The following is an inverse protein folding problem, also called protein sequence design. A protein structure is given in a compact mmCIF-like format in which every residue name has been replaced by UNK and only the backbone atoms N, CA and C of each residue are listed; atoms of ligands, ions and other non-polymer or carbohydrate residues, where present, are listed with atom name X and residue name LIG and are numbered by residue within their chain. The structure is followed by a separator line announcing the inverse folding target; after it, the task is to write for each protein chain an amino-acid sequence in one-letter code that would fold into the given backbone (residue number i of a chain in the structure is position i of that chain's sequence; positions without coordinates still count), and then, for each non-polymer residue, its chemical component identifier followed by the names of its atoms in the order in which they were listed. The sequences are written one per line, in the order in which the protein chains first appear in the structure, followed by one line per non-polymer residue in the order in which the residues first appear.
data_IF_192636682938
#
_entry.id   IF_192636682938
#
_cell.length_a   1.000
_cell.length_b   1.000
_cell.length_c   1.000
_cell.angle_alpha   90.00
_cell.angle_beta   90.00
_cell.angle_gamma   90.00
#
_symmetry.space_group_name_H-M   'P 1'
#
loop_
_entity.id
_entity.type
_entity.pdbx_description
1 polymer ?
#
# COMPACT_ATOMS: atom_id res chain seq x y z
N UNK A 1 21.16 -13.18 -4.70
CA UNK A 1 19.98 -13.18 -5.23
C UNK A 1 19.45 -11.54 -4.81
N UNK A 2 19.07 -10.40 -5.33
CA UNK A 2 18.50 -9.39 -4.21
C UNK A 2 16.76 -9.57 -4.47
N UNK A 3 17.02 -9.98 -3.16
CA UNK A 3 15.29 -9.99 -2.18
C UNK A 3 14.58 -8.21 -3.02
N UNK A 4 13.74 -8.42 -3.68
CA UNK A 4 12.80 -7.40 -3.86
C UNK A 4 11.31 -7.14 -3.05
N UNK A 5 11.21 -6.44 -2.74
CA UNK A 5 10.09 -6.21 -1.48
C UNK A 5 8.89 -4.95 -1.94
N UNK A 6 8.18 -5.17 -3.24
CA UNK A 6 7.94 -3.94 -3.68
C UNK A 6 6.52 -3.32 -2.63
N UNK A 7 6.45 -2.18 -2.83
CA UNK A 7 4.82 -1.69 -2.92
C UNK A 7 4.08 -2.17 -3.62
N UNK A 8 2.85 -2.42 -2.69
CA UNK A 8 1.51 -2.93 -3.56
C UNK A 8 0.21 -1.81 -3.88
N UNK A 9 -0.07 -1.39 -5.20
CA UNK A 9 -0.74 -0.22 -5.55
C UNK A 9 -2.18 -1.18 -5.76
N UNK A 10 -3.52 -0.99 -5.45
CA UNK A 10 -4.20 -1.44 -5.83
C UNK A 10 -5.28 -0.56 -6.06
N UNK A 11 -5.78 -0.19 -7.20
CA UNK A 11 -6.15 0.91 -8.27
C UNK A 11 -7.16 0.25 -8.92
N UNK A 12 -8.71 0.04 -9.52
CA UNK A 12 -9.24 0.15 -10.60
C UNK A 12 -9.02 0.88 -11.63
N UNK A 13 -8.12 2.33 -11.05
CA UNK A 13 -7.96 3.05 -12.41
C UNK A 13 -6.76 3.18 -12.51
N UNK A 14 -5.53 2.14 -11.91
CA UNK A 14 -4.13 1.99 -12.17
C UNK A 14 -3.95 2.10 -13.41
N UNK A 15 -4.61 1.86 -14.26
CA UNK A 15 -4.86 1.32 -15.88
C UNK A 15 -5.02 2.53 -17.13
N UNK A 16 -6.21 2.99 -15.83
CA UNK A 16 -7.10 4.35 -16.74
C UNK A 16 -6.12 5.42 -16.81
N UNK A 17 -6.94 6.72 -18.32
CA UNK A 17 -6.07 7.56 -18.64
C UNK A 17 -7.05 8.55 -17.91
N UNK A 18 -7.59 8.41 -16.43
CA UNK A 18 -8.49 9.69 -15.61
C UNK A 18 -7.34 9.87 -14.59
N UNK A 19 -7.75 11.16 -13.82
CA UNK A 19 -7.15 11.70 -13.42
C UNK A 19 -6.64 11.19 -12.12
N UNK A 20 -7.23 10.48 -11.63
CA UNK A 20 -7.16 9.42 -10.81
C UNK A 20 -5.86 7.91 -10.94
N UNK A 21 -6.36 8.01 -12.21
CA UNK A 21 -5.49 6.88 -12.33
C UNK A 21 -3.91 7.31 -13.38
N UNK A 22 -4.08 8.82 -13.39
CA UNK A 22 -2.78 9.14 -13.68
C UNK A 22 -1.90 10.08 -11.94
N UNK A 23 -2.76 10.10 -11.04
CA UNK A 23 -2.09 10.71 -9.73
C UNK A 23 -1.82 9.59 -9.41
N UNK A 24 -2.47 8.26 -9.22
CA UNK A 24 -1.72 6.94 -8.51
C UNK A 24 -0.10 6.70 -9.34
N UNK A 25 -0.19 6.82 -10.54
CA UNK A 25 1.39 5.99 -11.75
C UNK A 25 2.08 7.46 -11.44
N UNK A 26 1.75 8.83 -11.21
CA UNK A 26 2.69 9.51 -10.83
C UNK A 26 3.48 8.62 -9.50
N UNK A 27 2.08 8.91 -8.37
CA UNK A 27 3.19 8.38 -7.46
C UNK A 27 3.37 6.76 -7.27
N UNK A 28 3.31 5.87 -7.98
CA UNK A 28 4.30 4.70 -8.77
C UNK A 28 5.49 4.65 -8.91
N UNK A 29 5.80 6.43 -10.18
CA UNK A 29 7.05 6.53 -10.75
C UNK A 29 7.59 6.87 -9.49
N UNK A 30 7.00 7.96 -8.83
CA UNK A 30 8.26 8.38 -7.54
C UNK A 30 8.87 7.70 -6.96
N UNK A 31 7.90 6.54 -6.38
CA UNK A 31 8.30 5.37 -5.72
C UNK A 31 9.65 4.39 -6.15
N UNK A 32 9.14 4.17 -7.75
CA UNK A 32 10.45 3.83 -8.66
C UNK A 32 11.64 4.63 -8.73
N UNK A 33 11.51 6.03 -8.61
CA UNK A 33 12.51 6.34 -8.99
C UNK A 33 13.86 6.68 -7.76
N UNK A 34 13.28 6.11 -6.39
CA UNK A 34 13.70 5.98 -5.00
C UNK A 34 14.42 4.68 -5.20
N UNK A 35 14.00 3.59 -6.28
CA UNK A 35 14.88 2.32 -6.13
C UNK A 35 13.66 1.41 -5.66
N UNK A 36 12.37 1.90 -5.44
CA UNK A 36 11.74 0.79 -5.48
C UNK A 36 10.99 -0.09 -5.43
N UNK A 37 10.54 -1.37 -5.79
CA UNK A 37 9.76 -1.85 -7.01
C UNK A 37 8.04 -1.89 -6.65
N UNK A 38 7.49 -1.18 -7.58
CA UNK A 38 6.00 -1.14 -7.45
C UNK A 38 5.43 -2.01 -8.36
N UNK A 39 4.22 -2.64 -7.81
CA UNK A 39 3.06 -3.71 -8.63
C UNK A 39 1.87 -2.76 -8.02
N UNK A 40 1.03 -2.44 -9.35
CA UNK A 40 -0.08 -2.14 -9.61
C UNK A 40 -0.96 -3.24 -10.47
N UNK A 41 -1.97 -3.49 -9.27
CA UNK A 41 -2.87 -4.46 -9.68
C UNK A 41 -4.45 -3.64 -9.65
N UNK A 42 -5.66 -3.93 -10.34
CA UNK A 42 -6.56 -3.13 -10.39
C UNK A 42 -8.08 -3.47 -9.88
N UNK A 43 -7.71 -4.69 -9.09
CA UNK A 43 -8.82 -5.19 -8.50
C UNK A 43 -8.79 -5.81 -6.86
N UNK A 44 -9.37 -6.00 -6.11
CA UNK A 44 -9.09 -6.84 -4.27
C UNK A 44 -9.61 -8.27 -4.67
N UNK A 45 -10.23 -8.98 -5.91
CA UNK A 45 -10.12 -10.12 -6.42
C UNK A 45 -8.95 -10.57 -6.83
N UNK A 46 -8.28 -9.95 -7.30
CA UNK A 46 -6.82 -10.74 -7.39
C UNK A 46 -6.00 -10.79 -6.12
N UNK A 47 -6.35 -10.46 -5.11
CA UNK A 47 -5.86 -9.85 -3.87
C UNK A 47 -5.47 -11.83 -2.98
N UNK A 48 -6.81 -12.03 -2.94
CA UNK A 48 -6.25 -13.59 -2.22
C UNK A 48 -5.61 -14.74 -2.66
N UNK A 49 -5.03 -14.06 -3.85
CA UNK A 49 -4.05 -15.21 -5.11
C UNK A 49 -2.82 -14.41 -5.17
N UNK A 50 -2.56 -13.09 -5.54
CA UNK A 50 -1.35 -12.34 -5.08
C UNK A 50 -1.52 -12.21 -3.25
N UNK A 51 -1.63 -12.15 -2.30
CA UNK A 51 -1.41 -12.11 -1.09
C UNK A 51 -0.62 -13.54 -0.48
N UNK A 52 -0.99 -14.83 -1.00
CA UNK A 52 -0.60 -15.98 -0.67
C UNK A 52 0.78 -15.78 -1.91
N UNK A 53 1.02 -15.14 -2.66
CA UNK A 53 2.39 -15.01 -3.63
C UNK A 53 3.15 -14.17 -3.06
N UNK A 54 2.25 -12.90 -2.18
CA UNK A 54 3.48 -11.68 -2.10
C UNK A 54 3.84 -11.54 -0.01
N UNK A 55 4.25 -12.93 0.01
CA UNK A 55 4.67 -12.38 1.95
C UNK A 55 5.84 -11.49 1.84
N UNK A 56 6.21 -10.73 0.72
CA UNK A 56 7.55 -9.90 0.84
C UNK A 56 6.64 -8.47 -0.37
N UNK A 57 5.60 -7.91 0.28
CA UNK A 57 5.73 -6.60 0.07
C UNK A 57 5.68 -6.12 1.50
N UNK A 58 6.16 -5.00 1.00
CA UNK A 58 6.78 -3.81 1.87
C UNK A 58 5.74 -2.71 2.38
N UNK A 59 4.81 -2.56 1.62
CA UNK A 59 3.88 -2.11 2.06
C UNK A 59 2.72 -1.97 0.98
N UNK A 60 1.23 -2.00 1.43
CA UNK A 60 0.05 -1.19 0.71
C UNK A 60 -0.52 -0.28 0.27
N UNK A 61 -1.15 0.17 -0.75
CA UNK A 61 -1.74 1.11 -1.01
C UNK A 61 -3.17 0.98 -1.60
N UNK A 62 -3.95 1.09 -0.77
CA UNK A 62 -5.84 0.88 -1.78
C UNK A 62 -6.22 2.03 -1.99
N UNK A 63 -6.79 1.61 -3.05
CA UNK A 63 -7.89 3.22 -3.78
C UNK A 63 -9.27 2.75 -3.39
N UNK A 64 -10.16 4.04 -3.04
CA UNK A 64 -11.55 4.01 -2.73
C UNK A 64 -12.11 5.12 -3.19
N UNK A 65 -13.30 4.86 -3.56
CA UNK A 65 -13.85 5.74 -4.42
C UNK A 65 -15.17 6.09 -3.16
N UNK A 66 -15.43 7.60 -2.91
CA UNK A 66 -16.64 7.88 -2.43
C UNK A 66 -17.79 7.17 -3.16
N UNK A 67 -17.85 7.11 -4.55
CA UNK A 67 -19.22 6.48 -5.44
C UNK A 67 -19.78 4.92 -4.77
N UNK A 68 -18.00 4.58 -4.23
CA UNK A 68 -18.30 2.96 -3.85
C UNK A 68 -18.96 3.10 -2.56
N UNK A 69 -19.79 4.15 -1.79
CA UNK A 69 -20.28 3.88 -0.30
C UNK A 69 -21.80 3.71 -0.73
N UNK A 70 -22.74 2.75 -0.25
CA UNK A 70 -23.91 2.92 -0.91
C UNK A 70 -24.42 3.94 0.14
N UNK A 71 -25.38 4.18 0.14
CA UNK A 71 -26.23 5.41 1.02
C UNK A 71 -27.27 4.43 0.95
N UNK A 72 -27.08 3.42 2.09
CA UNK A 72 -28.25 2.40 2.53
C UNK A 72 -27.93 1.96 4.05
N UNK A 73 -29.00 1.03 4.65
CA UNK A 73 -28.97 1.14 6.33
C UNK A 73 -28.19 -0.70 5.76
N UNK A 74 -26.73 -0.72 5.73
CA UNK A 74 -26.08 -1.51 5.88
C UNK A 74 -24.90 -1.23 5.91
N UNK A 75 -23.74 -2.43 5.81
CA UNK A 75 -22.50 -2.72 5.92
C UNK A 75 -21.98 -2.49 4.60
N UNK A 76 -21.33 -1.45 3.95
CA UNK A 76 -20.99 -0.99 2.42
C UNK A 76 -20.29 -2.31 2.22
N UNK A 77 -20.31 -2.81 0.72
CA UNK A 77 -19.79 -3.94 0.11
C UNK A 77 -17.97 -3.42 0.06
N UNK A 78 -17.93 -2.15 0.34
CA UNK A 78 -16.44 -1.82 -0.03
C UNK A 78 -15.72 -1.75 1.46
N UNK A 79 -16.66 -1.85 2.20
CA UNK A 79 -15.85 -1.75 3.38
C UNK A 79 -15.72 -3.09 4.16
N UNK A 80 -16.83 -3.92 3.78
CA UNK A 80 -16.39 -5.54 4.04
C UNK A 80 -15.06 -6.17 3.24
N UNK A 81 -15.17 -5.61 1.88
CA UNK A 81 -14.03 -6.00 0.69
C UNK A 81 -12.60 -5.55 1.60
N UNK A 82 -12.34 -4.43 2.00
CA UNK A 82 -11.67 -3.75 2.74
C UNK A 82 -10.99 -3.83 4.01
N UNK A 83 -12.25 -4.52 4.86
CA UNK A 83 -11.75 -5.48 6.17
C UNK A 83 -11.32 -7.05 6.10
N UNK A 84 -11.99 -7.57 5.34
CA UNK A 84 -11.50 -8.88 4.81
C UNK A 84 -9.83 -8.90 3.94
N UNK A 85 -9.52 -8.03 3.38
CA UNK A 85 -8.77 -7.79 2.78
C UNK A 85 -7.37 -7.59 4.19
N UNK A 86 -7.81 -6.32 5.03
CA UNK A 86 -6.73 -6.07 6.08
C UNK A 86 -6.53 -7.74 6.76
N UNK A 87 -7.67 -8.05 7.37
CA UNK A 87 -7.48 -9.36 8.00
C UNK A 87 -6.70 -10.22 7.31
N UNK A 88 -6.72 -10.44 6.14
CA UNK A 88 -6.17 -11.40 5.56
C UNK A 88 -4.11 -10.62 5.58
N UNK A 89 -3.98 -9.83 5.13
CA UNK A 89 -2.74 -9.11 5.32
C UNK A 89 -2.25 -9.46 6.87
N UNK A 90 -3.03 -9.18 7.32
CA UNK A 90 -2.47 -8.72 8.91
C UNK A 90 -2.44 -10.47 9.58
N UNK A 91 -3.12 -11.10 9.41
CA UNK A 91 -2.92 -12.55 9.43
C UNK A 91 -1.28 -13.48 9.02
N UNK A 92 -0.84 -12.87 8.25
CA UNK A 92 0.62 -13.01 7.90
C UNK A 92 1.65 -12.10 7.96
N UNK A 93 1.34 -10.78 7.91
CA UNK A 93 2.20 -9.69 8.55
C UNK A 93 1.62 -8.61 9.73
N UNK A 94 1.53 -8.63 10.84
CA UNK A 94 1.20 -7.57 11.60
C UNK A 94 1.37 -6.17 11.39
N UNK A 95 2.00 -5.84 10.83
CA UNK A 95 2.82 -4.85 10.94
C UNK A 95 3.53 -3.63 9.89
N UNK A 96 2.85 -4.74 8.46
CA UNK A 96 2.92 -4.15 7.17
C UNK A 96 2.51 -2.75 7.01
N UNK A 97 2.64 -1.70 6.62
CA UNK A 97 2.14 -0.76 6.55
C UNK A 97 0.59 -0.33 5.31
N UNK A 98 -0.22 -0.48 5.87
CA UNK A 98 -1.62 -0.11 4.44
C UNK A 98 -1.48 1.48 4.84
N UNK A 99 -2.19 1.89 3.52
CA UNK A 99 -2.32 3.12 3.17
C UNK A 99 -3.77 3.08 2.47
N UNK A 100 -5.03 3.91 2.47
CA UNK A 100 -5.84 4.30 1.43
C UNK A 100 -5.35 5.74 0.71
N UNK A 101 -5.50 5.79 -0.63
CA UNK A 101 -6.06 6.69 -1.42
C UNK A 101 -7.18 6.66 -1.79
N UNK A 102 -7.86 8.12 -1.60
CA UNK A 102 -9.34 8.37 -2.35
C UNK A 102 -9.26 10.07 -2.06
N UNK A 103 -10.77 10.64 -2.14
CA UNK A 103 -11.18 11.81 -2.16
C UNK A 103 -11.45 12.30 -0.84
N UNK A 104 -11.38 13.97 -0.73
CA UNK A 104 -11.10 14.39 0.91
C UNK A 104 -12.27 14.01 1.70
N UNK A 105 -13.33 13.33 1.39
CA UNK A 105 -14.57 12.38 2.30
C UNK A 105 -15.02 11.42 1.99
N UNK A 106 -13.61 10.75 1.73
CA UNK A 106 -13.55 9.19 1.76
C UNK A 106 -13.30 8.59 3.39
N UNK A 107 -12.21 9.49 4.10
CA UNK A 107 -12.31 8.67 5.58
C UNK A 107 -13.04 8.88 6.47
N UNK A 108 -14.64 9.57 5.78
CA UNK A 108 -15.03 10.17 6.95
C UNK A 108 -16.03 8.82 7.32
N UNK A 109 -16.24 8.16 6.43
CA UNK A 109 -17.53 7.18 5.97
C UNK A 109 -16.49 5.92 6.44
N UNK A 110 -15.41 5.79 6.82
CA UNK A 110 -14.80 4.51 6.88
C UNK A 110 -15.00 4.56 8.62
N UNK A 111 -15.22 2.90 8.94
CA UNK A 111 -15.65 2.71 10.43
C UNK A 111 -14.31 2.86 11.17
N UNK A 112 -14.47 2.84 12.39
CA UNK A 112 -12.68 3.17 13.29
C UNK A 112 -12.35 1.74 13.57
N UNK A 113 -12.80 0.76 13.45
CA UNK A 113 -11.75 -0.98 13.40
C UNK A 113 -11.30 -0.57 11.94
N UNK A 114 -11.39 0.20 11.08
CA UNK A 114 -10.65 0.29 9.43
C UNK A 114 -9.49 1.42 9.97
N UNK A 115 -9.83 2.17 9.99
CA UNK A 115 -9.07 3.19 10.53
C UNK A 115 -7.33 3.04 11.80
N UNK A 116 -8.24 2.27 12.55
CA UNK A 116 -6.95 1.53 13.51
C UNK A 116 -6.02 0.87 13.16
N UNK A 117 -6.53 0.14 11.73
CA UNK A 117 -5.35 -0.73 11.12
C UNK A 117 -4.94 0.01 9.90
N UNK A 118 -5.05 1.45 9.55
CA UNK A 118 -4.72 1.99 8.62
C UNK A 118 -3.33 2.78 9.02
N UNK A 119 -1.87 2.83 8.39
CA UNK A 119 -1.13 4.08 8.62
C UNK A 119 -1.56 5.41 8.11
N UNK A 120 -2.12 5.56 6.92
CA UNK A 120 -2.21 6.81 6.75
C UNK A 120 -3.16 7.38 5.86
N UNK A 121 -3.32 8.07 5.31
CA UNK A 121 -4.30 8.30 4.48
C UNK A 121 -3.94 9.40 3.08
N UNK A 122 -3.93 9.06 1.80
CA UNK A 122 -3.09 9.78 0.64
C UNK A 122 -4.03 10.50 0.18
N UNK A 123 -4.19 12.26 0.21
CA UNK A 123 -4.97 13.11 -0.71
C UNK A 123 -4.12 13.55 -1.79
N UNK A 124 -4.41 12.44 -3.10
CA UNK A 124 -3.55 12.89 -4.19
C UNK A 124 -3.93 14.17 -4.89
N UNK A 125 -5.11 15.02 -4.41
CA UNK A 125 -4.99 16.18 -4.85
C UNK A 125 -4.42 17.57 -3.95
N UNK A 126 -3.96 17.31 -2.79
CA UNK A 126 -3.28 18.22 -1.61
C UNK A 126 -1.89 17.97 -1.75
N UNK A 127 -1.51 16.39 -1.75
CA UNK A 127 0.25 15.94 -1.76
C UNK A 127 0.82 15.94 -2.74
N UNK A 128 2.07 15.97 -2.57
CA UNK A 128 3.29 15.80 -3.67
C UNK A 128 3.00 14.21 -4.04
N UNK A 129 3.27 13.69 -5.02
CA UNK A 129 3.54 12.03 -5.34
C UNK A 129 4.64 11.78 -4.56
N UNK A 130 6.19 12.62 -5.13
CA UNK A 130 7.41 12.46 -4.19
C UNK A 130 7.10 12.55 -2.69
N UNK A 131 6.50 13.45 -2.10
CA UNK A 131 6.57 13.60 -0.86
C UNK A 131 6.12 12.38 0.05
N UNK A 132 4.82 11.94 -0.68
CA UNK A 132 3.91 10.80 -0.18
C UNK A 132 5.16 9.54 -0.43
N UNK A 133 5.63 9.46 -1.73
CA UNK A 133 6.35 8.22 -2.26
C UNK A 133 8.29 8.32 -0.73
N UNK A 134 8.31 9.59 -0.53
CA UNK A 134 9.47 9.36 0.73
C UNK A 134 8.73 8.88 1.96
N UNK A 135 7.62 9.34 2.83
CA UNK A 135 7.12 8.82 3.70
C UNK A 135 6.82 7.15 3.20
N UNK A 136 5.85 6.93 2.04
CA UNK A 136 6.01 5.53 2.36
C UNK A 136 6.68 4.58 2.36
N UNK A 137 7.42 5.12 1.36
CA UNK A 137 9.76 4.15 1.66
C UNK A 137 9.84 4.10 3.09
N UNK A 138 9.90 5.17 3.53
CA UNK A 138 10.61 5.30 5.02
C UNK A 138 9.47 4.42 5.74
N UNK A 139 8.14 4.47 5.66
CA UNK A 139 7.27 3.24 6.92
C UNK A 139 7.84 1.70 6.05
N UNK A 140 8.02 1.68 4.74
CA UNK A 140 8.34 0.81 4.19
C UNK A 140 9.76 -0.26 4.81
N UNK A 141 10.92 0.83 4.82
CA UNK A 141 11.95 0.01 5.51
C UNK A 141 12.39 0.18 6.97
N UNK A 142 11.31 0.66 7.22
CA UNK A 142 11.13 0.58 9.05
C UNK A 142 10.49 -0.44 9.29
N UNK A 143 9.37 -1.38 8.62
CA UNK A 143 8.83 -2.43 8.73
C UNK A 143 10.20 -3.95 8.17
N UNK A 144 10.76 -3.14 7.00
CA UNK A 144 11.50 -4.07 6.53
C UNK A 144 12.70 -4.61 7.64
N UNK A 145 13.12 -3.44 8.08
CA UNK A 145 13.79 -3.29 8.94
C UNK A 145 13.24 -4.08 10.62
N UNK A 146 12.08 -4.16 11.06
CA UNK A 146 11.58 -4.45 11.91
C UNK A 146 11.24 -6.69 11.95
N UNK A 147 11.19 -6.31 10.55
CA UNK A 147 10.73 -8.15 9.67
C UNK A 147 12.38 -8.88 10.32
N UNK A 148 13.26 -8.40 9.87
CA UNK A 148 14.39 -8.97 9.44
C UNK A 148 14.75 -9.35 11.00
N UNK A 149 15.26 -10.85 11.33
CA UNK A 149 16.29 -11.39 11.95
C UNK A 149 17.47 -10.70 12.40
N UNK A 150 17.91 -10.04 13.50
CA UNK A 150 19.22 -9.28 13.54
C UNK A 150 20.23 -9.72 12.70
N UNK A 151 20.50 -10.70 12.51
CA UNK A 151 21.66 -11.64 11.34
C UNK A 151 21.76 -11.22 10.14
N UNK A 152 20.47 -11.54 9.29
CA UNK A 152 20.10 -10.64 8.49
C UNK A 152 20.58 -9.44 7.68
N UNK A 153 20.37 -8.46 8.96
CA UNK A 153 20.40 -6.83 8.66
C UNK A 153 21.73 -6.89 8.61
N UNK A 154 22.89 -6.99 9.09
CA UNK A 154 24.13 -7.63 9.39
C UNK A 154 24.74 -7.92 7.63
N UNK A 155 24.08 -9.01 7.56
CA UNK A 155 24.46 -9.78 5.92
C UNK A 155 24.03 -8.07 4.86
N UNK A 156 22.82 -7.64 4.77
CA UNK A 156 22.13 -6.81 3.73
C UNK A 156 23.64 -5.82 3.97
N UNK A 157 23.70 -5.09 5.21
CA UNK A 157 24.60 -3.91 5.33
C UNK A 157 25.83 -4.12 4.85
N UNK A 158 26.79 -5.59 5.47
CA UNK A 158 27.82 -5.99 4.49
C UNK A 158 27.70 -5.85 2.70
N UNK A 159 26.58 -6.32 2.01
CA UNK A 159 26.47 -6.40 0.94
C UNK A 159 26.66 -5.52 0.50
N UNK A 160 26.12 -4.55 1.03
CA UNK A 160 25.39 -2.64 0.38
C UNK A 160 26.56 -1.85 0.99
N UNK A 161 27.80 -1.92 1.98
CA UNK A 161 28.64 -1.28 2.31
C UNK A 161 30.14 -2.05 1.46
N UNK A 162 29.98 -3.54 0.97
CA UNK A 162 30.78 -4.53 -0.03
C UNK A 162 31.05 -3.67 -1.61
N UNK A 163 31.65 -2.72 -1.20
CA UNK A 163 32.20 -2.05 -2.27
C UNK A 163 33.85 -2.62 -2.33
N UNK A 164 34.27 -3.94 -2.95
CA UNK A 164 35.44 -4.50 -3.56
C UNK A 164 34.98 -5.12 -4.61
#
# INVERSE_FOLDING_TARGET
MKFRFPIIIIDEDYRSENTSGLGIRALAQAIESEGFEVVGVTSYGDLSQFAQQQSRASAFILSIDDEEFTVGEGLDPIVLSLRNFIGEVRRKNAEVPIYVHGETKTSRHLPNDILRELHGFIHMFEDTPEFVARHIIREAKSYLESVQPPFFKALLDYAEDGSY
#
